data_IF_752818077384
#
_entry.id   IF_752818077384
#
_cell.length_a   1.000
_cell.length_b   1.000
_cell.length_c   1.000
_cell.angle_alpha   90.00
_cell.angle_beta   90.00
_cell.angle_gamma   90.00
#
_symmetry.space_group_name_H-M   'P 1'
#
loop_
_entity.id
_entity.type
_entity.pdbx_description
1 polymer ?
#
# COMPACT_ATOMS: atom_id res chain seq x y z
N UNK A 1 -21.81 17.92 -11.08
CA UNK A 1 -21.55 17.93 -9.11
C UNK A 1 -20.42 16.86 -9.04
N UNK A 2 -19.75 17.38 -8.17
CA UNK A 2 -17.97 16.91 -8.18
C UNK A 2 -18.76 15.34 -7.21
N UNK A 3 -17.65 14.46 -7.88
CA UNK A 3 -18.01 13.16 -7.50
C UNK A 3 -16.57 13.18 -6.65
N UNK A 4 -16.92 13.67 -5.12
CA UNK A 4 -16.01 13.43 -4.10
C UNK A 4 -16.13 11.96 -3.29
N UNK A 5 -15.47 11.32 -3.22
CA UNK A 5 -15.66 10.02 -2.78
C UNK A 5 -15.40 10.49 -1.01
N UNK A 6 -14.56 11.68 -0.62
CA UNK A 6 -15.13 11.94 0.74
C UNK A 6 -16.62 11.91 1.08
N UNK A 7 -17.66 11.85 0.52
CA UNK A 7 -19.02 12.35 0.42
C UNK A 7 -19.50 10.82 1.62
N UNK A 8 -18.87 9.77 1.38
CA UNK A 8 -19.12 8.37 1.95
C UNK A 8 -19.01 8.57 3.88
N UNK A 9 -18.10 9.49 3.90
CA UNK A 9 -18.15 10.23 5.31
C UNK A 9 -19.01 10.62 6.12
N UNK A 10 -20.12 11.23 5.45
CA UNK A 10 -21.76 11.91 5.99
C UNK A 10 -22.82 10.89 5.31
N UNK A 11 -22.51 9.68 4.50
CA UNK A 11 -23.32 8.65 4.33
C UNK A 11 -24.32 7.97 5.34
N UNK A 12 -25.10 7.86 5.65
CA UNK A 12 -25.70 7.26 6.81
C UNK A 12 -24.83 5.50 6.59
N UNK A 13 -24.85 4.75 7.75
CA UNK A 13 -24.34 3.71 8.30
C UNK A 13 -25.01 2.35 6.40
N UNK A 14 -26.03 2.26 6.68
CA UNK A 14 -26.70 1.51 5.50
C UNK A 14 -25.93 1.49 4.28
N UNK A 15 -25.75 3.01 4.02
CA UNK A 15 -24.68 3.39 2.67
C UNK A 15 -23.26 3.35 2.75
N UNK A 16 -22.58 3.20 3.60
CA UNK A 16 -21.42 3.09 4.22
C UNK A 16 -20.87 0.98 4.28
N UNK A 17 -22.16 0.81 4.73
CA UNK A 17 -22.19 -0.56 4.93
C UNK A 17 -22.74 -1.02 2.75
N UNK A 18 -23.01 -0.39 2.17
CA UNK A 18 -23.16 -0.62 0.40
C UNK A 18 -22.09 -0.58 -0.70
N UNK A 19 -22.07 -2.17 -0.84
CA UNK A 19 -20.87 -1.96 -1.53
C UNK A 19 -20.20 -1.98 -2.82
N UNK A 20 -21.31 -1.45 -3.55
CA UNK A 20 -21.61 -0.22 -4.89
C UNK A 20 -20.92 1.09 -4.79
N UNK A 21 -21.89 1.02 -3.57
CA UNK A 21 -21.51 2.90 -2.83
C UNK A 21 -20.22 2.87 -2.61
N UNK A 22 -19.57 2.13 -1.69
CA UNK A 22 -18.26 2.00 -1.33
C UNK A 22 -17.37 1.72 -2.44
N UNK A 23 -17.26 1.20 -3.30
CA UNK A 23 -16.51 0.72 -4.22
C UNK A 23 -16.42 2.45 -5.21
N UNK A 24 -17.41 2.80 -5.87
CA UNK A 24 -17.71 3.86 -6.56
C UNK A 24 -16.81 4.78 -5.28
N UNK A 25 -16.96 5.34 -4.12
CA UNK A 25 -16.40 6.64 -3.29
C UNK A 25 -14.86 6.15 -3.47
N UNK A 26 -14.44 4.60 -3.11
CA UNK A 26 -13.21 4.56 -2.78
C UNK A 26 -12.52 4.71 -4.47
N UNK A 27 -13.14 4.18 -5.76
CA UNK A 27 -12.76 4.60 -6.91
C UNK A 27 -12.24 6.26 -7.52
N UNK A 28 -12.87 7.19 -6.89
CA UNK A 28 -12.97 8.60 -6.04
C UNK A 28 -11.76 9.29 -5.79
N UNK A 29 -11.95 8.45 -4.22
CA UNK A 29 -10.35 8.49 -3.83
C UNK A 29 -10.32 7.15 -2.64
N UNK A 30 -8.95 7.02 -2.70
CA UNK A 30 -8.67 5.64 -1.94
C UNK A 30 -8.93 6.31 -0.56
N UNK A 31 -8.67 6.94 0.30
CA UNK A 31 -8.37 7.08 1.40
C UNK A 31 -10.35 7.10 2.13
N UNK A 32 -11.03 6.81 0.87
CA UNK A 32 -12.81 7.12 1.25
C UNK A 32 -12.80 5.44 2.08
N UNK A 33 -12.12 4.87 1.84
CA UNK A 33 -12.07 3.68 3.07
C UNK A 33 -12.06 3.46 4.08
N UNK A 34 -12.00 4.67 5.04
CA UNK A 34 -11.47 5.06 6.13
C UNK A 34 -12.75 5.39 6.84
N UNK A 35 -14.13 6.09 5.64
CA UNK A 35 -15.60 6.01 5.81
C UNK A 35 -16.26 4.38 5.77
N UNK A 36 -15.80 3.43 5.42
CA UNK A 36 -16.20 2.57 4.78
C UNK A 36 -16.50 1.25 6.27
N UNK A 37 -17.59 0.31 5.94
CA UNK A 37 -17.98 -0.33 7.57
C UNK A 37 -16.34 -1.25 7.42
N UNK A 38 -16.64 -1.78 8.20
CA UNK A 38 -15.17 -2.63 8.70
C UNK A 38 -14.65 -3.70 7.71
N UNK A 39 -16.35 -4.37 7.96
CA UNK A 39 -16.16 -5.29 6.79
C UNK A 39 -15.54 -5.25 5.08
N UNK A 40 -15.64 -4.36 5.00
CA UNK A 40 -14.84 -3.48 3.40
C UNK A 40 -13.00 -3.24 4.00
N UNK A 41 -12.76 -2.71 5.01
CA UNK A 41 -11.65 -2.18 5.74
C UNK A 41 -11.23 -3.82 5.55
N UNK A 42 -11.65 -5.21 5.74
CA UNK A 42 -11.35 -6.18 6.12
C UNK A 42 -11.40 -6.96 4.63
N UNK A 43 -11.98 -6.65 3.10
CA UNK A 43 -11.84 -7.09 1.99
C UNK A 43 -10.72 -6.58 1.27
N UNK A 44 -10.14 -7.68 1.13
CA UNK A 44 -8.48 -8.03 0.64
C UNK A 44 -9.04 -7.12 -1.19
N UNK A 45 -10.13 -7.09 -1.82
CA UNK A 45 -10.72 -6.43 -3.31
C UNK A 45 -10.70 -5.79 -2.99
N UNK A 46 -10.91 -4.82 -1.97
CA UNK A 46 -11.68 -3.46 -1.86
C UNK A 46 -10.40 -2.40 -1.64
N UNK A 47 -9.49 -2.89 -0.30
CA UNK A 47 -8.47 -2.70 0.30
C UNK A 47 -7.30 -2.57 -0.91
N UNK A 48 -7.42 -3.45 -1.75
CA UNK A 48 -6.22 -3.13 -2.89
C UNK A 48 -6.75 -2.14 -4.29
N UNK A 49 -7.97 -2.08 -4.59
CA UNK A 49 -8.60 -1.26 -5.08
C UNK A 49 -8.42 0.12 -4.07
N UNK A 50 -8.51 1.00 -3.49
CA UNK A 50 -7.97 1.63 -2.59
C UNK A 50 -6.59 2.17 -2.29
N UNK A 51 -5.58 0.94 -2.39
CA UNK A 51 -4.18 1.14 -2.71
C UNK A 51 -4.46 1.66 -4.00
N UNK A 52 -4.65 0.85 -5.19
CA UNK A 52 -4.20 1.61 -6.50
C UNK A 52 -4.86 3.10 -6.45
N UNK A 53 -5.93 2.90 -5.95
CA UNK A 53 -6.43 4.72 -6.08
C UNK A 53 -5.27 5.91 -5.52
N UNK A 54 -4.65 5.50 -3.79
CA UNK A 54 -4.24 5.93 -2.95
C UNK A 54 -3.52 5.08 -2.34
N UNK A 55 -1.82 4.48 -2.19
CA UNK A 55 -1.07 3.73 -1.53
C UNK A 55 -1.49 4.11 0.14
N UNK A 56 -1.40 5.31 0.76
CA UNK A 56 -2.11 5.42 2.24
C UNK A 56 -3.43 5.01 2.51
N UNK A 57 -4.00 3.98 1.66
CA UNK A 57 -5.44 3.78 1.96
C UNK A 57 -4.92 2.19 2.87
N UNK A 58 -3.54 2.33 2.40
CA UNK A 58 -3.46 1.21 4.03
C UNK A 58 -3.35 1.29 4.81
N UNK A 59 -3.48 2.41 5.61
CA UNK A 59 -3.50 3.01 6.65
C UNK A 59 -4.93 2.76 7.09
N UNK A 60 -5.87 2.44 6.49
CA UNK A 60 -7.49 1.84 6.75
C UNK A 60 -7.62 0.33 7.13
N UNK A 61 -7.02 -0.06 6.20
CA UNK A 61 -6.83 -1.65 6.32
C UNK A 61 -6.97 -2.60 7.59
N UNK A 62 -7.69 -3.24 8.01
CA UNK A 62 -7.95 -3.87 9.28
C UNK A 62 -6.41 -4.65 9.19
N UNK A 63 -6.16 -5.02 10.53
CA UNK A 63 -4.88 -5.42 11.00
C UNK A 63 -4.30 -6.40 10.17
N UNK A 64 -5.10 -7.68 9.64
CA UNK A 64 -4.56 -8.98 8.82
C UNK A 64 -4.46 -8.43 7.92
N UNK A 65 -4.48 -7.49 7.12
CA UNK A 65 -4.42 -7.15 5.77
C UNK A 65 -3.02 -6.35 6.08
N UNK A 66 -2.43 -5.87 7.30
CA UNK A 66 -1.38 -4.93 7.41
C UNK A 66 -0.30 -6.02 7.65
N UNK A 67 -0.80 -6.76 8.02
CA UNK A 67 0.04 -8.26 7.95
C UNK A 67 0.68 -8.91 6.46
N UNK A 68 -0.54 -8.92 5.86
CA UNK A 68 -0.01 -9.70 3.87
C UNK A 68 0.65 -8.81 3.82
N UNK A 69 1.33 -9.73 3.03
CA UNK A 69 2.89 -9.25 2.36
C UNK A 69 2.68 -8.72 1.19
N UNK A 70 1.34 -9.49 0.42
CA UNK A 70 1.20 -9.13 -0.88
C UNK A 70 0.59 -7.45 -0.75
N UNK A 71 -0.98 -7.37 -0.20
CA UNK A 71 -1.22 -5.91 0.07
C UNK A 71 -0.33 -4.81 0.14
N UNK A 72 0.61 -5.08 1.66
CA UNK A 72 1.27 -4.26 1.96
C UNK A 72 2.55 -4.30 0.91
N UNK A 73 2.89 -4.85 -0.35
CA UNK A 73 3.77 -4.55 -1.38
C UNK A 73 3.01 -3.99 -2.24
N UNK A 74 1.83 -4.03 -2.64
CA UNK A 74 1.15 -3.49 -3.30
C UNK A 74 0.96 -1.96 -3.06
N UNK A 75 1.05 -1.65 -1.82
CA UNK A 75 0.99 -0.26 -1.27
C UNK A 75 2.48 0.35 -1.51
N UNK A 76 3.30 -0.57 -0.77
CA UNK A 76 4.50 -0.01 -1.13
C UNK A 76 5.21 0.26 -2.09
N UNK A 77 4.99 -0.42 -3.33
CA UNK A 77 5.35 0.07 -4.77
C UNK A 77 4.65 0.95 -5.29
N UNK A 78 3.50 1.34 -5.15
CA UNK A 78 2.89 2.82 -5.08
C UNK A 78 3.23 3.71 -4.54
N UNK A 79 3.46 3.66 -2.99
CA UNK A 79 4.61 4.65 -2.40
C UNK A 79 5.16 4.09 -1.38
N UNK A 80 6.34 4.63 -1.45
CA UNK A 80 7.54 4.02 -0.24
C UNK A 80 7.18 4.26 0.92
N UNK A 81 6.50 5.45 0.96
CA UNK A 81 6.11 5.89 2.39
C UNK A 81 4.91 5.26 3.43
N UNK A 82 4.31 4.75 2.32
CA UNK A 82 3.01 3.37 2.94
C UNK A 82 3.45 2.36 3.17
N UNK A 83 5.13 2.15 3.43
CA UNK A 83 5.81 1.03 4.54
C UNK A 83 5.29 1.27 6.28
N UNK A 84 4.89 2.73 6.63
CA UNK A 84 4.95 2.71 7.58
C UNK A 84 3.86 2.67 8.25
N UNK A 85 2.62 2.24 7.44
CA UNK A 85 1.27 1.35 7.69
C UNK A 85 1.34 0.16 8.14
N UNK A 86 2.48 -0.58 7.39
CA UNK A 86 2.23 -1.96 7.62
C UNK A 86 2.59 -2.42 9.23
N UNK A 87 2.04 -3.72 9.31
CA UNK A 87 2.58 -4.37 10.48
C UNK A 87 4.09 -4.34 10.97
N UNK A 88 4.26 -3.54 12.68
CA UNK A 88 5.31 -3.31 12.60
C UNK A 88 6.62 -4.79 12.78
N UNK A 89 6.11 -6.05 12.78
CA UNK A 89 6.51 -7.07 12.43
C UNK A 89 7.42 -7.23 11.04
N UNK A 90 6.51 -6.66 9.69
CA UNK A 90 6.77 -6.89 8.33
C UNK A 90 7.76 -5.69 8.05
N UNK A 91 7.83 -4.38 8.72
CA UNK A 91 8.55 -3.74 8.91
C UNK A 91 10.03 -3.55 9.32
N UNK A 92 10.27 -4.93 9.96
CA UNK A 92 11.36 -5.14 10.57
C UNK A 92 11.56 -6.76 9.84
N UNK A 93 11.31 -6.93 9.05
CA UNK A 93 11.20 -8.72 8.20
C UNK A 93 12.53 -8.07 7.10
N UNK A 94 13.74 -8.29 7.56
CA UNK A 94 14.37 -8.01 6.75
C UNK A 94 14.34 -8.52 5.17
N UNK A 95 13.84 -10.20 5.14
CA UNK A 95 13.74 -10.73 3.74
C UNK A 95 12.78 -10.01 2.68
N UNK A 96 11.73 -9.62 3.42
CA UNK A 96 10.52 -8.93 3.03
C UNK A 96 11.53 -7.28 2.35
N UNK A 97 11.99 -6.78 3.07
CA UNK A 97 12.16 -5.66 2.92
C UNK A 97 13.78 -5.60 1.60
N UNK A 98 13.99 -6.61 1.40
CA UNK A 98 15.29 -7.03 0.56
C UNK A 98 14.40 -7.09 -0.29
N UNK A 99 13.15 -7.76 -0.43
CA UNK A 99 12.76 -8.46 -1.95
C UNK A 99 11.84 -7.08 -2.27
N UNK A 100 11.50 -6.24 -1.63
CA UNK A 100 10.88 -4.96 -2.08
C UNK A 100 12.37 -4.10 -2.55
N UNK A 101 13.32 -4.34 -2.09
CA UNK A 101 14.22 -3.11 -2.63
C UNK A 101 14.72 -3.84 -4.07
N UNK A 102 14.91 -5.22 -4.52
CA UNK A 102 14.74 -5.77 -5.56
C UNK A 102 13.72 -5.53 -6.84
N UNK A 103 13.14 -5.48 -6.50
CA UNK A 103 12.28 -4.98 -7.55
C UNK A 103 11.61 -3.82 -7.80
N UNK A 104 12.52 -3.19 -7.12
CA UNK A 104 12.19 -1.42 -7.42
C UNK A 104 13.66 -0.88 -7.62
N UNK A 105 14.37 -0.98 -8.66
CA UNK A 105 15.58 -1.29 -8.92
C UNK A 105 15.64 0.54 -9.40
N UNK A 106 14.87 1.45 -9.02
CA UNK A 106 14.60 2.83 -9.81
C UNK A 106 14.96 3.58 -8.53
N UNK A 107 14.77 3.36 -7.27
CA UNK A 107 14.36 4.45 -5.90
C UNK A 107 14.95 4.50 -4.99
N UNK A 108 15.71 3.64 -4.17
CA UNK A 108 16.34 3.86 -3.63
C UNK A 108 17.71 4.19 -3.27
N UNK A 109 18.24 4.79 -4.63
CA UNK A 109 19.32 5.50 -3.80
C UNK A 109 19.12 7.03 -3.23
N UNK A 110 18.32 7.65 -3.03
CA UNK A 110 18.34 9.06 -2.55
C UNK A 110 17.41 9.23 -1.25
N UNK A 111 17.28 7.99 -0.44
CA UNK A 111 17.05 8.12 0.68
C UNK A 111 17.45 6.83 2.09
N UNK A 112 18.29 6.04 1.34
CA UNK A 112 19.21 4.89 2.53
C UNK A 112 20.46 5.09 2.78
N UNK A 113 21.13 5.16 3.59
CA UNK A 113 22.63 5.35 4.32
C UNK A 113 23.60 4.21 3.06
N UNK A 114 23.83 4.54 2.36
CA UNK A 114 25.06 4.15 1.41
C UNK A 114 25.66 3.06 2.16
N UNK A 115 26.36 3.32 3.48
CA UNK A 115 26.90 2.82 4.51
C UNK A 115 26.62 1.03 4.87
N UNK A 116 25.08 0.76 4.57
CA UNK A 116 23.91 -0.02 4.91
C UNK A 116 24.69 -1.09 4.07
N UNK A 117 25.11 -0.48 2.70
CA UNK A 117 25.39 -1.34 1.74
C UNK A 117 27.18 -1.53 1.71
N UNK A 118 27.46 -1.79 2.44
CA UNK A 118 29.19 -1.99 2.39
C UNK A 118 28.92 -3.41 2.74
N UNK A 119 28.74 -4.16 2.06
CA UNK A 119 29.47 -5.28 1.51
C UNK A 119 29.00 -5.18 0.27
N UNK A 120 30.04 -6.39 -1.05
CA UNK A 120 30.04 -6.02 -2.32
C UNK A 120 28.96 -7.08 -2.55
N UNK A 121 27.75 -6.47 -3.18
CA UNK A 121 26.88 -7.64 -3.88
C UNK A 121 27.51 -6.13 -5.36
N UNK A 122 28.35 -5.90 -5.60
CA UNK A 122 28.08 -4.79 -6.90
C UNK A 122 29.17 -6.07 -8.09
N UNK A 123 29.03 -7.44 -7.67
CA UNK A 123 29.54 -8.23 -9.28
C UNK A 123 28.58 -9.20 -9.92
N UNK A 124 27.29 -9.08 -9.89
CA UNK A 124 26.78 -9.73 -10.41
C UNK A 124 25.34 -9.49 -11.20
N UNK A 125 25.03 -8.40 -11.39
CA UNK A 125 24.34 -7.78 -12.63
C UNK A 125 24.50 -6.70 -13.30
N UNK A 126 25.33 -6.61 -14.17
CA UNK A 126 25.78 -5.66 -15.47
C UNK A 126 27.44 -5.97 -16.27
N UNK A 127 26.70 -6.84 -16.93
CA UNK A 127 27.45 -7.59 -18.29
C UNK A 127 26.30 -6.97 -19.80
N UNK A 128 26.62 -5.89 -20.02
CA UNK A 128 26.27 -5.60 -21.45
C UNK A 128 26.76 -6.60 -22.62
N UNK A 129 26.64 -7.86 -22.95
CA UNK A 129 27.40 -7.99 -24.64
C UNK A 129 27.48 -7.28 -25.11
N UNK A 130 28.39 -6.88 -25.44
CA UNK A 130 28.81 -6.51 -27.09
C UNK A 130 30.21 -6.78 -27.21
#
# INVERSE_FOLDING_TARGET
>A
MAKDGRALGYASERLKDDRDIVLEAVRQNGLALEHANERFQADPEVVLLAIRQDSFALAFACPELKKDKEIVRAAVLGFSLSLKFADPELRKDRAFLMALMQESDDFYQEHVDPALFEEPIRKLVYLPKS
#
